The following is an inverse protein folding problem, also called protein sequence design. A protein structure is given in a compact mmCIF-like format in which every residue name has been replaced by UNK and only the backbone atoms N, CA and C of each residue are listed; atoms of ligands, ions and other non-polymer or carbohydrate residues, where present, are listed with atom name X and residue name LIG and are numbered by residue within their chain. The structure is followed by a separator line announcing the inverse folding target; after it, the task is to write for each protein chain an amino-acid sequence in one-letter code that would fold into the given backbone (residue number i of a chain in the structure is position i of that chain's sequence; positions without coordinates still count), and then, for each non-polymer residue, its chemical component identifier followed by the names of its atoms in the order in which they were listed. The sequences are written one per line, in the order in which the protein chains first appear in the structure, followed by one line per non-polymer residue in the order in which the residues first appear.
data_IF_932029398703
#
_entry.id   IF_932029398703
#
_cell.length_a   1.000
_cell.length_b   1.000
_cell.length_c   1.000
_cell.angle_alpha   90.00
_cell.angle_beta   90.00
_cell.angle_gamma   90.00
#
_symmetry.space_group_name_H-M   'P 1'
#
loop_
_entity.id
_entity.type
_entity.pdbx_description
1 polymer ?
#
# COMPACT_ATOMS: atom_id res chain seq x y z
N UNK A 1 16.18 -8.16 -4.30
CA UNK A 1 14.87 -8.58 -4.16
C UNK A 1 14.85 -8.69 -5.79
N UNK A 2 14.41 -9.82 -6.06
CA UNK A 2 14.65 -10.01 -7.86
C UNK A 2 13.72 -9.34 -8.69
N UNK A 3 13.50 -9.00 -9.67
CA UNK A 3 12.90 -8.56 -10.67
C UNK A 3 11.33 -8.91 -10.62
N UNK A 4 10.62 -9.78 -9.77
CA UNK A 4 9.62 -10.67 -9.74
C UNK A 4 8.44 -10.17 -9.13
N UNK A 5 9.08 -9.54 -7.84
CA UNK A 5 7.64 -8.96 -7.24
C UNK A 5 6.97 -7.48 -7.13
N UNK A 6 7.06 -7.11 -8.54
CA UNK A 6 6.45 -6.18 -9.05
C UNK A 6 5.28 -5.70 -8.38
N UNK A 7 4.41 -6.87 -8.26
CA UNK A 7 3.29 -6.58 -8.32
C UNK A 7 3.14 -6.75 -6.83
N UNK A 8 3.87 -7.25 -5.18
CA UNK A 8 3.70 -6.86 -3.64
C UNK A 8 2.99 -5.51 -3.91
N UNK A 9 2.46 -5.00 -2.84
CA UNK A 9 1.95 -4.03 -1.96
C UNK A 9 3.51 -3.54 -0.77
N UNK A 10 4.48 -4.50 -1.22
CA UNK A 10 5.54 -4.41 -0.40
C UNK A 10 6.99 -3.86 -1.53
N UNK A 11 7.08 -4.05 -2.41
CA UNK A 11 7.30 -3.53 -3.24
C UNK A 11 8.02 -2.39 -3.62
N UNK A 12 9.21 -1.66 -3.52
CA UNK A 12 9.48 -0.42 -3.39
C UNK A 12 9.17 0.59 -4.81
N UNK A 13 8.35 1.30 -4.76
CA UNK A 13 7.68 1.81 -5.77
C UNK A 13 7.16 3.36 -5.18
N UNK A 14 8.00 4.26 -4.53
CA UNK A 14 6.97 5.56 -4.23
C UNK A 14 6.19 5.95 -4.90
N UNK A 15 4.77 6.10 -3.96
CA UNK A 15 3.64 6.89 -4.39
C UNK A 15 3.06 8.09 -3.39
N UNK A 16 2.92 9.06 -4.12
CA UNK A 16 2.50 10.37 -3.39
C UNK A 16 0.90 10.29 -3.13
N UNK A 17 0.53 10.27 -1.92
CA UNK A 17 -1.00 10.38 -0.92
C UNK A 17 -1.22 11.45 -0.61
N UNK A 18 -1.83 12.12 -0.32
CA UNK A 18 -2.60 13.08 0.56
C UNK A 18 -1.30 14.11 1.41
N UNK A 19 -0.47 14.73 0.21
CA UNK A 19 0.58 15.45 0.91
C UNK A 19 2.04 14.42 1.08
N UNK A 20 2.10 13.56 1.30
CA UNK A 20 2.98 12.60 1.94
C UNK A 20 3.63 11.55 0.68
N UNK A 21 4.88 11.39 0.64
CA UNK A 21 5.79 10.02 -0.09
C UNK A 21 5.60 8.91 0.68
N UNK A 22 5.52 7.80 -0.16
CA UNK A 22 5.14 6.58 0.64
C UNK A 22 6.04 5.79 0.35
N UNK A 23 7.01 4.53 0.69
CA UNK A 23 8.08 4.16 -0.06
C UNK A 23 7.36 3.03 -1.06
N UNK A 24 6.35 2.36 -0.33
CA UNK A 24 5.27 1.20 -1.27
C UNK A 24 3.97 1.44 -0.97
N UNK A 25 3.10 0.97 -1.59
CA UNK A 25 1.57 0.89 -1.23
C UNK A 25 1.26 0.26 -0.17
N UNK A 26 2.00 -0.31 1.03
CA UNK A 26 1.94 -0.82 2.05
C UNK A 26 1.88 0.50 3.11
N UNK A 27 2.76 1.33 2.94
CA UNK A 27 3.13 2.40 3.94
C UNK A 27 1.91 3.09 3.69
N UNK A 28 1.61 3.86 2.45
CA UNK A 28 -0.08 4.46 2.53
C UNK A 28 -0.80 4.30 3.00
N UNK A 29 -1.36 2.84 2.63
CA UNK A 29 -2.22 1.95 2.89
C UNK A 29 -2.62 1.86 4.56
N UNK A 30 -1.40 1.79 5.57
CA UNK A 30 -1.16 1.66 6.89
C UNK A 30 -1.67 3.16 7.25
N UNK A 31 -0.83 3.58 7.07
CA UNK A 31 -0.78 5.56 7.66
C UNK A 31 -2.59 6.07 6.64
N UNK A 32 -2.91 5.34 5.83
CA UNK A 32 -4.30 6.05 5.98
C UNK A 32 -5.62 4.90 6.68
N UNK A 33 -5.12 4.47 8.00
CA UNK A 33 -6.03 4.12 8.75
C UNK A 33 -6.59 4.82 9.54
N UNK A 34 -5.56 6.22 9.68
CA UNK A 34 -5.90 7.02 10.78
C UNK A 34 -5.59 8.87 10.16
N UNK A 35 -6.56 9.62 10.74
CA UNK A 35 -6.68 10.81 10.41
C UNK A 35 -5.42 11.62 11.26
N UNK A 36 -4.60 10.73 12.53
CA UNK A 36 -3.59 11.72 12.84
C UNK A 36 -2.21 11.42 12.04
N UNK A 37 -2.35 12.99 11.60
CA UNK A 37 -0.65 13.22 10.82
C UNK A 37 0.39 12.38 11.57
N UNK A 38 0.56 13.33 12.86
CA UNK A 38 1.31 12.82 13.27
C UNK A 38 2.06 11.46 13.08
N UNK A 39 1.03 10.11 13.10
CA UNK A 39 0.71 9.01 13.04
C UNK A 39 1.44 8.43 11.53
N UNK A 40 0.76 9.47 11.04
CA UNK A 40 1.00 9.39 9.19
C UNK A 40 2.35 9.66 8.91
N UNK A 41 3.19 10.67 9.17
CA UNK A 41 4.38 11.16 9.08
C UNK A 41 5.42 9.71 10.14
N UNK A 42 4.67 9.00 11.34
CA UNK A 42 5.45 8.24 12.09
C UNK A 42 6.10 6.94 10.53
N UNK A 43 4.56 7.07 10.28
CA UNK A 43 4.40 5.51 9.56
C UNK A 43 5.26 5.68 8.18
N UNK A 44 5.40 6.79 7.84
CA UNK A 44 6.40 7.08 6.34
C UNK A 44 7.42 6.75 6.13
N UNK A 45 8.12 7.16 7.53
CA UNK A 45 9.48 7.21 8.10
C UNK A 45 9.78 6.16 7.98
N UNK A 46 8.77 5.07 9.02
CA UNK A 46 9.35 3.96 9.28
C UNK A 46 10.54 2.63 8.63
N UNK A 47 11.10 1.85 9.02
CA UNK A 47 12.15 1.27 8.19
C UNK A 47 11.62 0.09 7.30
N UNK A 48 10.66 -0.05 7.23
CA UNK A 48 10.01 -1.28 6.73
C UNK A 48 8.62 -1.17 6.43
N UNK A 49 7.97 -1.50 5.21
CA UNK A 49 6.96 -1.99 5.04
C UNK A 49 6.45 -3.00 6.19
N UNK A 50 7.00 -4.18 6.39
CA UNK A 50 6.38 -4.89 7.66
C UNK A 50 6.56 -4.04 8.83
N UNK A 51 7.38 -2.95 8.97
CA UNK A 51 7.34 -2.19 10.40
C UNK A 51 5.94 -1.33 10.04
N UNK A 52 5.90 -1.09 8.86
CA UNK A 52 4.52 0.36 8.63
C UNK A 52 3.17 -1.02 8.77
N UNK A 53 3.22 -2.34 8.45
CA UNK A 53 2.27 -2.80 8.51
C UNK A 53 1.72 -2.70 10.16
N UNK A 54 3.44 -3.14 10.86
CA UNK A 54 3.18 -3.54 11.96
C UNK A 54 2.29 -1.72 13.03
N UNK A 55 2.82 -0.89 12.26
CA UNK A 55 2.44 0.60 12.91
C UNK A 55 1.30 0.77 12.52
N UNK A 56 0.55 0.68 11.68
CA UNK A 56 -0.97 0.76 11.56
C UNK A 56 -1.68 -0.22 11.67
N UNK A 57 -1.27 -1.63 12.41
CA UNK A 57 -2.79 -2.17 13.31
C UNK A 57 -2.64 -1.51 15.11
N UNK A 58 -1.83 -1.02 14.68
CA UNK A 58 -1.60 0.06 16.38
C UNK A 58 -2.49 1.84 16.50
N UNK A 59 -2.99 2.11 15.48
CA UNK A 59 -2.85 3.55 15.37
C UNK A 59 -4.60 3.30 15.53
N UNK A 60 -4.69 4.54 16.05
CA UNK A 60 -6.64 4.72 16.37
C UNK A 60 -7.15 4.97 14.87
N UNK A 61 -7.89 3.47 14.88
CA UNK A 61 -8.64 3.61 12.94
C UNK A 61 -9.47 4.40 13.27
N UNK A 62 -9.57 5.09 12.06
CA UNK A 62 -10.83 5.64 11.60
C UNK A 62 -12.14 5.37 11.51
N UNK A 63 -12.95 6.09 11.78
CA UNK A 63 -14.87 5.55 12.04
C UNK A 63 -15.28 4.56 10.83
N UNK A 64 -14.79 5.48 9.69
CA UNK A 64 -15.37 5.01 8.29
C UNK A 64 -14.72 3.65 7.81
N UNK A 65 -13.12 3.32 8.54
CA UNK A 65 -12.11 2.38 7.53
C UNK A 65 -13.03 1.08 6.76
N UNK A 66 -14.00 0.59 7.72
CA UNK A 66 -14.13 -0.61 6.82
C UNK A 66 -15.20 -0.11 5.13
N UNK A 67 -15.94 0.96 5.35
CA UNK A 67 -16.36 1.45 4.26
C UNK A 67 -15.43 1.94 3.01
N UNK A 68 -14.18 2.15 3.62
CA UNK A 68 -13.49 3.04 2.85
C UNK A 68 -12.16 2.24 2.15
N UNK A 69 -12.08 1.40 2.87
CA UNK A 69 -10.36 0.45 2.60
C UNK A 69 -10.04 -0.18 1.38
N UNK A 70 -11.75 -0.59 0.64
CA UNK A 70 -11.06 -0.77 -0.99
C UNK A 70 -10.67 0.08 -1.24
N UNK A 71 -11.27 1.38 -1.62
CA UNK A 71 -10.99 2.28 -2.49
C UNK A 71 -9.62 3.23 -2.37
N UNK A 72 -9.49 3.01 -0.32
CA UNK A 72 -7.64 3.12 -0.44
C UNK A 72 -7.08 2.31 -0.92
N UNK A 73 -7.11 1.17 -1.02
CA UNK A 73 -6.08 0.55 -1.71
C UNK A 73 -6.15 0.64 -3.31
N UNK A 74 -7.41 0.88 -4.25
CA UNK A 74 -7.48 1.23 -5.31
C UNK A 74 -6.74 2.69 -5.61
N UNK A 75 -6.70 3.46 -4.77
CA UNK A 75 -5.90 4.76 -5.25
C UNK A 75 -4.73 4.67 -5.08
N UNK A 76 -3.96 3.44 -3.81
CA UNK A 76 -2.66 3.46 -4.15
C UNK A 76 -2.07 2.43 -5.07
N UNK A 77 -2.93 1.88 -5.50
CA UNK A 77 -2.53 0.66 -7.13
C UNK A 77 -2.42 1.93 -7.95
N UNK A 78 -3.86 2.33 -8.40
CA UNK A 78 -3.52 3.74 -9.39
C UNK A 78 -2.04 4.30 -9.10
N UNK A 79 -2.02 4.62 -7.82
CA UNK A 79 -0.72 5.30 -7.76
C UNK A 79 0.55 5.37 -7.66
N UNK A 80 0.69 3.86 -7.88
CA UNK A 80 1.73 2.68 -8.15
C UNK A 80 2.00 2.15 -9.60
N UNK A 81 0.60 1.83 -10.32
CA UNK A 81 0.72 1.52 -11.52
C UNK A 81 0.55 2.91 -12.84
N UNK A 82 0.93 4.28 -12.06
CA UNK A 82 0.52 5.07 -13.21
C UNK A 82 1.42 5.45 -14.27
N UNK A 83 2.86 4.72 -13.42
CA UNK A 83 3.88 5.27 -14.48
C UNK A 83 4.38 4.35 -15.64
N UNK A 84 4.53 4.42 -16.92
CA UNK A 84 4.28 4.16 -18.21
C UNK A 84 4.95 2.19 -18.02
N UNK A 85 5.73 2.05 -17.15
CA UNK A 85 6.65 0.74 -16.97
C UNK A 85 5.77 -0.32 -16.55
N UNK A 86 5.36 -0.47 -15.19
CA UNK A 86 4.21 -1.64 -14.83
C UNK A 86 3.12 -1.41 -14.92
N UNK A 87 2.53 -0.10 -15.71
CA UNK A 87 1.52 -0.07 -16.50
C UNK A 87 0.96 -1.09 -17.77
N UNK A 88 2.83 -1.15 -18.53
CA UNK A 88 2.53 -2.28 -19.37
C UNK A 88 2.52 -3.18 -19.05
N UNK A 89 3.43 -3.88 -18.19
CA UNK A 89 3.24 -4.79 -17.58
C UNK A 89 2.38 -5.61 -17.03
N UNK A 90 1.32 -4.88 -16.38
CA UNK A 90 -0.13 -4.98 -16.01
C UNK A 90 -1.25 -5.61 -16.69
N UNK A 91 -0.43 -4.39 -18.09
CA UNK A 91 -1.39 -4.25 -19.31
C UNK A 91 -1.51 -6.27 -20.36
N UNK A 92 -0.48 -6.65 -20.04
CA UNK A 92 0.36 -8.07 -20.75
C UNK A 92 -0.22 -8.77 -19.77
N UNK A 93 -0.39 -8.79 -18.45
CA UNK A 93 -0.77 -9.77 -17.70
C UNK A 93 -2.23 -10.48 -17.85
N UNK A 94 -2.42 -11.74 -18.93
CA UNK A 94 -3.71 -11.96 -18.60
C UNK A 94 -4.39 -13.28 -17.28
N UNK A 95 -3.32 -12.92 -15.97
CA UNK A 95 -3.22 -13.80 -14.70
C UNK A 95 -3.56 -12.76 -14.20
N UNK A 96 -5.05 -13.39 -13.33
CA UNK A 96 -5.51 -12.87 -12.15
C UNK A 96 -4.15 -13.02 -10.84
N UNK A 97 -4.49 -12.35 -10.64
CA UNK A 97 -3.24 -11.82 -9.68
C UNK A 97 -3.64 -11.53 -8.38
N UNK A 98 -4.19 -12.38 -8.10
CA UNK A 98 -4.30 -12.31 -6.05
C UNK A 98 -2.90 -13.10 -5.27
N UNK A 99 -2.84 -12.55 -4.59
CA UNK A 99 -1.58 -12.66 -3.62
C UNK A 99 -2.42 -12.79 -2.05
N UNK A 100 -3.48 -14.48 -1.97
CA UNK A 100 -4.14 -14.25 -0.96
C UNK A 100 -2.83 -14.67 0.20
N UNK A 101 -3.38 -13.95 0.93
CA UNK A 101 -2.22 -14.52 2.68
C UNK A 101 -3.53 -15.22 3.58
N UNK A 102 -4.02 -15.66 2.58
CA UNK A 102 -5.64 -16.69 3.20
C UNK A 102 -4.72 -18.15 3.70
N UNK A 103 -4.19 -18.45 4.19
CA UNK A 103 -3.96 -20.25 4.82
C UNK A 103 -5.96 -20.33 5.21
N UNK A 104 -6.79 -20.74 4.12
CA UNK A 104 -7.69 -21.50 5.05
C UNK A 104 -7.54 -22.32 5.45
N UNK A 105 -7.65 -22.50 6.91
CA UNK A 105 -8.19 -23.79 7.90
C UNK A 105 -8.45 -25.08 7.38
#
# INVERSE_FOLDING_TARGET
MSKDNWFSNFAHKPIFMSDFSYPTVEYAFQAAKTLDIKERKHIANIGSPGAAKKAGRNVNLRSDWEEIKLAVMYVCLCAKFADEGWYHELKLTDKLCIKTNYTVL
#
